data_IF_136198505982
#
_entry.id   IF_136198505982
#
_cell.length_a   1.000
_cell.length_b   1.000
_cell.length_c   1.000
_cell.angle_alpha   90.00
_cell.angle_beta   90.00
_cell.angle_gamma   90.00
#
_symmetry.space_group_name_H-M   'P 1'
#
loop_
_entity.id
_entity.type
_entity.pdbx_description
1 polymer ?
#
# COMPACT_ATOMS: atom_id res chain seq x y z
N UNK A 1 -17.25 -3.40 20.61
CA UNK A 1 -16.70 -4.07 20.12
C UNK A 1 -16.26 -3.02 18.65
N UNK A 2 -15.05 -3.03 18.41
CA UNK A 2 -14.34 -2.32 17.47
C UNK A 2 -14.72 -2.87 16.63
N UNK A 3 -15.10 -2.12 15.52
CA UNK A 3 -15.98 -2.46 14.23
C UNK A 3 -14.62 -2.90 13.10
N UNK A 4 -14.51 -3.58 11.74
CA UNK A 4 -13.94 -3.79 10.66
C UNK A 4 -13.49 -2.24 10.08
N UNK A 5 -12.43 -1.93 9.77
CA UNK A 5 -12.23 -1.03 8.82
C UNK A 5 -12.42 -1.47 7.14
N UNK A 6 -11.85 -2.60 6.89
CA UNK A 6 -12.47 -2.82 5.81
C UNK A 6 -12.53 -3.81 6.38
N UNK A 7 -13.78 -5.04 5.34
CA UNK A 7 -13.79 -6.25 5.10
C UNK A 7 -14.71 -6.63 3.62
N UNK A 8 -13.79 -8.15 3.42
CA UNK A 8 -14.16 -8.72 2.39
C UNK A 8 -15.02 -9.71 2.46
N UNK A 9 -16.43 -10.03 2.39
CA UNK A 9 -17.13 -10.80 1.96
C UNK A 9 -17.41 -11.79 0.45
N UNK A 10 -17.12 -13.27 0.86
CA UNK A 10 -16.96 -13.73 -0.13
C UNK A 10 -16.72 -13.49 -1.53
N UNK A 11 -15.70 -12.81 -1.38
CA UNK A 11 -15.10 -11.87 -2.57
C UNK A 11 -14.48 -13.37 -3.72
N UNK A 12 -14.72 -12.45 -4.97
CA UNK A 12 -14.50 -13.38 -6.36
C UNK A 12 -13.68 -12.60 -7.02
N UNK A 13 -12.96 -13.42 -8.17
CA UNK A 13 -12.16 -13.14 -9.26
C UNK A 13 -11.63 -13.80 -10.00
N UNK A 14 -12.52 -13.60 -11.26
CA UNK A 14 -12.28 -14.43 -13.00
C UNK A 14 -11.75 -13.39 -13.59
N UNK A 15 -10.54 -14.42 -14.54
CA UNK A 15 -9.97 -14.31 -15.60
C UNK A 15 -10.24 -15.15 -16.91
N UNK A 16 -10.90 -14.47 -17.60
CA UNK A 16 -11.17 -15.39 -19.09
C UNK A 16 -12.12 -16.98 -18.36
N UNK A 17 -13.16 -16.39 -17.72
CA UNK A 17 -14.06 -17.44 -16.99
C UNK A 17 -13.17 -18.42 -16.17
N UNK A 18 -11.92 -18.26 -15.84
CA UNK A 18 -11.38 -19.20 -14.55
C UNK A 18 -11.94 -18.21 -13.29
N UNK A 19 -12.22 -19.27 -12.74
CA UNK A 19 -11.81 -18.66 -11.18
C UNK A 19 -10.44 -18.59 -10.47
N UNK A 20 -9.60 -17.02 -10.15
CA UNK A 20 -8.43 -16.98 -9.63
C UNK A 20 -8.42 -17.52 -8.22
N UNK A 21 -9.46 -16.70 -7.10
CA UNK A 21 -9.98 -16.61 -6.05
C UNK A 21 -11.09 -16.70 -5.90
N UNK A 22 -11.77 -17.49 -4.94
CA UNK A 22 -13.54 -17.48 -4.80
C UNK A 22 -13.65 -17.68 -3.45
N UNK A 23 -14.30 -17.07 -2.74
CA UNK A 23 -14.82 -17.22 -1.00
C UNK A 23 -13.76 -16.49 -0.04
N UNK A 24 -13.52 -15.11 -0.60
CA UNK A 24 -12.18 -14.98 0.13
C UNK A 24 -13.08 -13.74 1.12
N UNK A 25 -12.98 -13.94 2.79
CA UNK A 25 -13.30 -13.78 3.90
C UNK A 25 -12.16 -13.18 4.43
N UNK A 26 -12.42 -11.76 4.80
CA UNK A 26 -11.00 -11.21 6.17
C UNK A 26 -11.90 -10.15 6.23
N UNK A 27 -11.44 -9.36 7.51
CA UNK A 27 -11.38 -8.02 8.46
C UNK A 27 -10.18 -7.55 8.78
N UNK A 28 -10.17 -6.28 8.49
CA UNK A 28 -9.19 -5.29 9.13
C UNK A 28 -9.56 -4.65 9.85
N UNK A 29 -9.24 -4.37 10.72
CA UNK A 29 -9.72 -3.80 12.00
C UNK A 29 -8.41 -2.26 12.09
N UNK A 30 -8.97 -1.30 12.59
CA UNK A 30 -8.03 -0.69 12.85
C UNK A 30 -6.96 -0.40 13.98
N UNK A 31 -5.64 -0.23 13.37
CA UNK A 31 -4.45 -0.68 14.11
C UNK A 31 -3.32 -2.42 13.00
N UNK A 32 -4.79 -2.67 12.84
CA UNK A 32 -4.01 -3.92 11.84
C UNK A 32 -3.25 -3.96 10.88
N UNK A 33 -1.90 -4.67 11.19
CA UNK A 33 -0.99 -5.13 9.96
C UNK A 33 -1.51 -6.64 9.29
N UNK A 34 -1.68 -6.86 8.85
CA UNK A 34 -2.23 -8.04 7.56
C UNK A 34 -1.58 -8.34 6.71
N UNK A 35 -0.81 -9.65 6.81
CA UNK A 35 -0.49 -10.19 5.50
C UNK A 35 -1.18 -10.94 4.24
N UNK A 36 -1.08 -10.84 3.08
CA UNK A 36 -1.58 -11.81 2.28
C UNK A 36 -0.71 -12.67 2.00
N UNK A 37 -0.83 -14.22 2.04
CA UNK A 37 0.57 -15.15 2.19
C UNK A 37 -0.35 -16.00 0.69
N UNK A 38 0.54 -16.77 -0.01
CA UNK A 38 0.07 -17.93 -0.63
C UNK A 38 1.51 -17.76 -1.77
N UNK A 39 1.32 -18.73 -2.52
CA UNK A 39 2.55 -19.46 -3.96
C UNK A 39 2.25 -18.26 -4.93
N UNK A 40 3.46 -18.30 -5.60
CA UNK A 40 3.49 -17.38 -6.80
C UNK A 40 2.23 -17.71 -7.99
N UNK A 41 2.19 -16.20 -8.16
CA UNK A 41 0.51 -16.55 -9.49
C UNK A 41 -0.33 -16.84 -8.73
N UNK A 42 -1.07 -16.96 -7.32
CA UNK A 42 -2.22 -16.57 -6.83
C UNK A 42 -2.71 -15.58 -7.00
N UNK A 43 -2.64 -14.95 -6.58
CA UNK A 43 -3.46 -13.57 -7.41
C UNK A 43 -3.12 -12.69 -6.06
N UNK A 44 -2.32 -12.73 -5.52
CA UNK A 44 -2.11 -11.53 -4.55
C UNK A 44 -2.40 -10.03 -4.30
N UNK A 45 -1.42 -9.83 -5.90
CA UNK A 45 -1.58 -8.79 -6.64
C UNK A 45 -2.77 -8.38 -6.91
N UNK A 46 -3.89 -9.59 -7.47
CA UNK A 46 -4.80 -9.37 -8.16
C UNK A 46 -5.81 -9.24 -6.91
N UNK A 47 -5.72 -9.54 -5.63
CA UNK A 47 -6.18 -9.27 -4.38
C UNK A 47 -6.21 -7.63 -3.95
N UNK A 48 -4.71 -7.23 -3.87
CA UNK A 48 -4.54 -5.63 -3.15
C UNK A 48 -5.56 -5.24 -4.70
N UNK A 49 -5.39 -5.28 -5.85
CA UNK A 49 -5.41 -4.09 -6.99
C UNK A 49 -7.00 -4.00 -6.48
N UNK A 50 -8.08 -5.44 -6.81
CA UNK A 50 -9.77 -5.42 -6.02
C UNK A 50 -9.95 -4.71 -4.85
N UNK A 51 -9.08 -4.69 -4.04
CA UNK A 51 -9.07 -4.15 -2.92
C UNK A 51 -9.00 -2.44 -2.23
N UNK A 52 -8.34 -1.99 -3.62
CA UNK A 52 -8.15 -0.39 -4.18
C UNK A 52 -9.23 -0.01 -4.98
N UNK A 53 -9.71 -0.95 -5.13
CA UNK A 53 -10.82 -1.03 -6.32
C UNK A 53 -10.35 -0.80 -7.70
N UNK A 54 -9.68 -0.79 -8.06
CA UNK A 54 -8.46 -0.61 -9.29
C UNK A 54 -9.14 -1.84 -10.50
N UNK A 55 -9.29 -2.79 -9.70
CA UNK A 55 -9.86 -4.19 -10.86
C UNK A 55 -11.34 -5.10 -9.93
N UNK A 56 -12.36 -4.80 -11.20
CA UNK A 56 -13.20 -5.51 -10.65
C UNK A 56 -13.69 -6.78 -10.00
N UNK A 57 -14.33 -7.02 -8.81
CA UNK A 57 -14.84 -8.15 -8.33
C UNK A 57 -15.87 -8.93 -9.39
N UNK A 58 -16.34 -10.33 -9.28
CA UNK A 58 -17.29 -10.81 -9.81
C UNK A 58 -18.12 -11.80 -9.03
N UNK A 59 -17.44 -11.37 -7.56
CA UNK A 59 -18.80 -12.03 -6.43
C UNK A 59 -18.27 -11.50 -5.50
N UNK A 60 -19.03 -11.33 -4.12
CA UNK A 60 -18.83 -11.24 -3.01
C UNK A 60 -19.34 -9.47 -2.77
N UNK A 61 -18.55 -9.00 -1.52
CA UNK A 61 -18.43 -7.91 -1.72
C UNK A 61 -17.15 -7.20 -0.70
N UNK A 62 -17.21 -5.94 -1.21
CA UNK A 62 -15.30 -5.12 -0.42
C UNK A 62 -16.63 -3.88 0.27
N UNK A 63 -16.67 -3.62 1.88
CA UNK A 63 -17.15 -2.87 2.79
C UNK A 63 -15.93 -2.06 3.47
N UNK A 64 -15.84 -0.68 3.67
CA UNK A 64 -15.11 0.31 3.85
C UNK A 64 -15.96 0.89 4.52
N UNK A 65 -15.55 1.30 5.87
CA UNK A 65 -16.21 2.27 7.22
C UNK A 65 -17.67 1.88 7.24
N UNK A 66 -18.23 0.45 7.18
CA UNK A 66 -19.68 0.24 6.85
C UNK A 66 -20.42 0.34 5.68
N UNK A 67 -19.62 1.12 4.16
CA UNK A 67 -20.27 1.53 3.26
C UNK A 67 -19.68 0.64 2.11
N UNK A 68 -20.58 -0.25 1.33
CA UNK A 68 -20.03 -1.07 0.02
C UNK A 68 -19.27 0.04 -0.91
N UNK A 69 -17.96 -0.50 -1.24
CA UNK A 69 -17.09 -0.11 -2.09
C UNK A 69 -17.97 0.21 -3.88
N UNK A 70 -18.63 -0.42 -3.74
CA UNK A 70 -19.67 0.00 -4.82
C UNK A 70 -20.28 1.52 -4.82
N UNK A 71 -20.82 1.86 -3.54
CA UNK A 71 -21.46 2.62 -3.59
C UNK A 71 -20.64 4.30 -3.01
N UNK A 72 -19.49 3.97 -3.04
CA UNK A 72 -18.03 5.06 -2.86
C UNK A 72 -17.82 5.49 -4.22
N UNK A 73 -17.13 6.94 -4.02
CA UNK A 73 -16.81 7.61 -4.83
C UNK A 73 -14.83 6.90 -4.61
N UNK A 74 -15.10 6.30 -6.16
CA UNK A 74 -13.54 6.05 -6.32
C UNK A 74 -12.50 7.01 -5.36
N UNK A 75 -12.65 7.95 -6.23
CA UNK A 75 -11.14 8.87 -6.14
C UNK A 75 -11.20 8.79 -4.75
N UNK A 76 -12.78 9.27 -3.51
CA UNK A 76 -12.35 9.51 -2.19
C UNK A 76 -11.78 8.33 -1.91
N UNK A 77 -12.40 7.64 -2.00
CA UNK A 77 -11.93 5.82 -1.26
C UNK A 77 -10.41 5.70 -1.29
N UNK A 78 -9.78 6.14 -2.59
CA UNK A 78 -8.23 5.57 -2.82
C UNK A 78 -7.40 6.69 -2.26
N UNK A 79 -7.94 7.97 -1.87
CA UNK A 79 -7.44 8.59 -1.26
C UNK A 79 -7.82 8.20 -0.09
N UNK A 80 -7.90 7.16 0.97
CA UNK A 80 -8.02 6.82 2.64
C UNK A 80 -7.49 5.38 1.97
N UNK A 81 -7.38 4.81 0.93
CA UNK A 81 -6.71 3.39 1.04
C UNK A 81 -5.78 3.12 -0.37
N UNK A 82 -4.89 3.74 -0.05
CA UNK A 82 -3.79 3.92 -0.97
C UNK A 82 -2.91 2.26 -1.49
N UNK A 83 -2.94 2.16 -3.00
CA UNK A 83 -2.07 1.10 -3.18
C UNK A 83 -0.81 1.57 -3.48
N UNK A 84 0.31 0.61 -3.06
CA UNK A 84 1.57 1.09 -3.33
C UNK A 84 1.78 0.28 -4.55
N UNK A 85 1.99 -0.04 -5.44
CA UNK A 85 2.22 -1.01 -6.52
C UNK A 85 3.96 -1.54 -6.46
N UNK A 86 4.08 -2.97 -6.82
CA UNK A 86 5.53 -3.36 -6.90
C UNK A 86 7.17 -2.54 -7.42
N UNK A 87 6.13 -1.95 -8.68
CA UNK A 87 6.69 -1.45 -9.80
C UNK A 87 6.16 0.01 -9.73
N UNK A 88 6.38 1.09 -9.29
CA UNK A 88 5.86 2.32 -9.21
C UNK A 88 6.71 3.53 -10.39
N UNK A 89 5.81 3.63 -10.85
CA UNK A 89 6.19 5.39 -11.87
C UNK A 89 6.19 6.21 -11.28
N UNK A 90 7.30 7.17 -11.45
CA UNK A 90 7.70 8.46 -11.39
C UNK A 90 7.35 9.45 -12.18
N UNK A 91 6.85 10.61 -12.18
CA UNK A 91 6.63 11.59 -13.21
C UNK A 91 8.83 12.29 -13.50
N UNK A 92 9.04 12.55 -14.59
CA UNK A 92 10.15 13.31 -15.56
C UNK A 92 10.46 14.56 -14.50
N UNK A 93 11.59 14.62 -14.08
CA UNK A 93 11.81 15.36 -12.64
C UNK A 93 12.64 15.39 -11.81
N UNK A 94 12.69 16.10 -10.46
CA UNK A 94 13.20 15.79 -9.66
C UNK A 94 12.70 14.70 -8.56
N UNK A 95 13.33 14.08 -7.50
CA UNK A 95 12.32 13.55 -6.17
C UNK A 95 11.75 15.04 -5.61
N UNK A 96 11.82 15.83 -5.32
CA UNK A 96 10.79 17.14 -4.37
C UNK A 96 9.37 16.76 -5.71
N UNK A 97 10.35 17.40 -6.90
CA UNK A 97 9.06 17.75 -7.59
C UNK A 97 7.66 16.48 -7.66
N UNK A 98 8.36 15.46 -7.63
CA UNK A 98 7.74 13.96 -7.55
C UNK A 98 6.42 14.03 -6.32
N UNK A 99 6.92 14.45 -5.14
CA UNK A 99 6.60 14.20 -3.83
C UNK A 99 5.28 15.47 -3.67
N UNK A 100 5.37 16.40 -4.57
CA UNK A 100 4.70 17.52 -4.55
C UNK A 100 3.45 17.42 -5.04
N UNK A 101 3.83 16.68 -6.31
CA UNK A 101 2.62 16.40 -7.45
C UNK A 101 1.38 15.96 -6.83
N UNK A 102 1.02 14.77 -5.92
CA UNK A 102 0.28 14.50 -5.32
C UNK A 102 -0.85 15.45 -4.66
N UNK A 103 -0.20 16.39 -4.28
CA UNK A 103 -0.81 17.91 -3.91
C UNK A 103 -1.65 18.56 -5.06
N UNK A 104 -1.44 18.47 -5.94
CA UNK A 104 -2.08 18.94 -7.01
C UNK A 104 -3.43 18.06 -7.49
N UNK A 105 -3.45 17.43 -6.97
CA UNK A 105 -4.67 16.27 -7.25
C UNK A 105 -5.92 16.96 -6.23
N UNK A 106 -7.24 17.50 -7.06
CA UNK A 106 -8.03 18.05 -6.38
C UNK A 106 -8.71 17.64 -4.94
N UNK A 107 -8.35 16.16 -4.44
CA UNK A 107 -8.88 15.86 -2.98
C UNK A 107 -8.04 16.18 -2.44
N UNK A 108 -6.33 16.36 -2.29
CA UNK A 108 -5.44 16.71 -1.93
C UNK A 108 -4.70 18.36 -1.97
N UNK A 109 -5.29 19.03 -2.48
CA UNK A 109 -5.14 20.35 -2.90
C UNK A 109 -5.46 21.12 -1.88
N UNK A 110 -6.26 20.87 -0.76
CA UNK A 110 -5.93 21.69 0.40
C UNK A 110 -4.74 21.22 1.54
N UNK A 111 -4.44 19.88 1.36
CA UNK A 111 -3.08 20.05 2.05
C UNK A 111 -1.79 20.85 1.65
N UNK A 112 -0.82 20.84 2.57
CA UNK A 112 0.50 21.42 1.66
C UNK A 112 1.75 20.15 1.34
N UNK A 113 2.55 20.65 0.93
CA UNK A 113 3.77 19.89 0.83
C UNK A 113 4.31 20.34 2.39
N UNK A 114 4.90 18.84 3.27
CA UNK A 114 5.67 19.58 4.29
C UNK A 114 7.15 18.85 3.91
N UNK A 115 7.79 19.66 3.77
CA UNK A 115 8.99 19.82 3.60
C UNK A 115 9.71 18.87 4.66
N UNK A 116 9.58 19.36 5.91
CA UNK A 116 10.27 19.21 7.27
C UNK A 116 9.83 17.89 7.47
N UNK A 117 8.56 17.28 7.30
CA UNK A 117 8.12 15.69 7.42
C UNK A 117 9.06 14.68 6.06
N UNK A 118 8.77 15.47 5.47
CA UNK A 118 9.89 14.32 3.99
C UNK A 118 11.23 14.33 5.08
N UNK A 119 12.08 15.16 5.23
CA UNK A 119 13.16 15.18 5.76
C UNK A 119 13.44 14.31 6.92
N UNK A 120 12.37 14.19 8.07
CA UNK A 120 12.48 13.12 8.90
C UNK A 120 12.31 11.79 8.27
N UNK A 121 11.49 11.17 7.34
CA UNK A 121 11.23 10.34 7.04
C UNK A 121 12.84 10.04 6.01
N UNK A 122 13.12 11.00 5.18
CA UNK A 122 14.68 10.63 4.64
C UNK A 122 15.86 10.26 5.80
N UNK A 123 15.93 11.01 6.56
CA UNK A 123 16.78 10.87 7.78
C UNK A 123 16.37 9.34 8.62
N UNK A 124 15.54 9.03 8.78
CA UNK A 124 15.20 7.56 9.34
C UNK A 124 15.46 6.66 8.26
N UNK A 125 15.37 6.92 6.67
CA UNK A 125 16.12 6.28 5.81
C UNK A 125 18.07 6.34 5.51
N UNK A 126 18.31 7.07 6.21
CA UNK A 126 19.94 7.41 6.38
C UNK A 126 20.17 7.83 5.03
N UNK A 127 18.57 8.99 4.48
CA UNK A 127 19.52 9.75 3.19
C UNK A 127 19.46 10.84 3.66
N UNK A 128 19.92 11.55 2.98
CA UNK A 128 20.01 13.82 3.25
C UNK A 128 19.24 14.34 2.53
N UNK A 129 19.44 15.51 2.16
CA UNK A 129 18.29 16.44 1.50
C UNK A 129 19.03 16.29 0.40
N UNK A 130 19.90 16.32 -0.13
CA UNK A 130 20.30 16.00 -1.48
C UNK A 130 19.77 15.18 -2.29
N UNK A 131 18.77 13.76 -1.45
CA UNK A 131 18.09 13.43 -2.19
C UNK A 131 16.87 14.24 -3.19
N UNK A 132 16.51 15.07 -2.44
CA UNK A 132 15.42 15.90 -2.95
C UNK A 132 15.80 16.16 -3.96
N UNK A 133 16.56 16.78 -4.57
CA UNK A 133 17.13 17.55 -5.90
C UNK A 133 17.95 16.42 -6.79
N UNK A 134 17.64 15.69 -6.46
CA UNK A 134 17.92 14.14 -7.61
C UNK A 134 17.38 13.85 -8.86
N UNK A 135 17.80 13.87 -9.79
CA UNK A 135 16.62 13.13 -11.16
C UNK A 135 16.22 12.04 -10.95
N UNK A 136 15.01 11.86 -11.27
CA UNK A 136 14.38 10.68 -10.84
C UNK A 136 14.93 9.22 -11.71
N UNK A 137 15.63 9.71 -12.99
CA UNK A 137 16.18 9.22 -14.22
C UNK A 137 17.60 8.70 -13.79
N UNK A 138 18.13 9.54 -12.56
CA UNK A 138 19.23 9.16 -12.09
C UNK A 138 19.18 7.32 -10.87
N UNK A 139 17.93 7.45 -10.72
CA UNK A 139 17.31 6.56 -9.36
C UNK A 139 17.58 5.31 -9.46
N UNK A 140 18.05 4.41 -8.71
CA UNK A 140 17.80 2.84 -8.65
C UNK A 140 16.49 2.64 -8.27
N UNK A 141 16.29 1.16 -8.67
CA UNK A 141 14.81 0.40 -8.40
C UNK A 141 14.47 0.90 -7.12
N UNK A 142 15.30 0.28 -5.84
CA UNK A 142 15.16 0.86 -4.57
C UNK A 142 14.96 2.13 -3.98
N UNK A 143 15.28 3.36 -5.06
CA UNK A 143 15.56 4.26 -5.12
C UNK A 143 13.78 4.83 -5.48
N UNK A 144 13.00 4.47 -6.27
CA UNK A 144 12.63 4.81 -7.19
C UNK A 144 10.75 4.49 -5.89
N UNK A 145 11.06 3.21 -5.43
CA UNK A 145 10.41 2.71 -4.16
C UNK A 145 10.53 3.69 -3.05
N UNK A 146 11.90 3.88 -2.75
CA UNK A 146 11.57 4.64 -1.66
C UNK A 146 10.66 6.33 -2.07
N UNK A 147 10.99 6.55 -2.72
CA UNK A 147 10.19 8.02 -3.62
C UNK A 147 8.65 7.80 -3.76
N UNK A 148 7.93 6.53 -4.17
CA UNK A 148 6.67 5.76 -4.29
C UNK A 148 6.25 5.78 -2.71
N UNK A 149 6.85 5.17 -2.01
CA UNK A 149 6.83 4.99 -0.50
C UNK A 149 6.65 6.27 0.53
N UNK A 150 7.37 7.04 0.16
CA UNK A 150 7.22 8.64 0.66
C UNK A 150 6.16 9.20 0.56
N UNK A 151 5.66 9.17 -1.10
CA UNK A 151 4.76 9.84 -1.84
C UNK A 151 3.21 9.64 -0.86
N UNK A 152 2.88 8.04 -0.89
CA UNK A 152 2.05 7.59 0.15
C UNK A 152 1.91 7.98 1.39
N UNK A 153 2.83 7.84 2.48
CA UNK A 153 3.24 8.34 3.63
C UNK A 153 2.43 9.72 3.80
N UNK A 154 3.20 10.92 3.06
CA UNK A 154 2.90 11.84 3.55
C UNK A 154 1.20 12.32 3.11
N UNK A 155 0.74 12.00 2.38
CA UNK A 155 -0.78 11.80 2.02
C UNK A 155 -1.62 11.21 3.26
N UNK A 156 -0.86 10.66 4.39
CA UNK A 156 -1.59 9.85 5.41
C UNK A 156 -2.82 8.98 5.21
N UNK A 157 -2.97 7.72 3.87
CA UNK A 157 -4.13 7.33 4.23
C UNK A 157 -4.63 6.78 5.41
N UNK A 158 -5.53 6.55 5.42
CA UNK A 158 -5.99 4.69 6.45
C UNK A 158 -5.91 3.40 6.53
N UNK A 159 -5.71 3.10 5.21
CA UNK A 159 -5.16 1.58 4.63
C UNK A 159 -3.88 2.01 3.86
N UNK A 160 -2.86 1.54 4.23
CA UNK A 160 -1.64 1.17 3.69
C UNK A 160 -1.79 -0.37 2.65
N UNK A 161 -1.99 -0.55 1.23
CA UNK A 161 -2.08 -1.71 0.35
C UNK A 161 -0.79 -1.84 -0.39
N UNK A 162 0.46 -2.82 0.53
CA UNK A 162 1.71 -2.82 0.06
C UNK A 162 1.85 -3.96 -0.85
N UNK A 163 2.30 -3.91 -2.12
CA UNK A 163 2.85 -5.19 -3.24
C UNK A 163 4.13 -5.38 -3.06
N UNK A 164 4.75 -6.17 -2.40
CA UNK A 164 6.62 -6.79 -2.20
C UNK A 164 7.02 -5.10 -2.76
N UNK A 165 6.32 -4.29 -1.31
CA UNK A 165 7.11 -2.77 -1.04
C UNK A 165 8.89 -2.83 -1.14
N UNK A 166 9.48 -3.89 -1.19
CA UNK A 166 10.89 -3.92 -1.14
C UNK A 166 11.54 -5.16 -1.78
N UNK A 167 11.20 -5.25 -2.63
CA UNK A 167 11.51 -6.18 -3.38
C UNK A 167 12.77 -6.45 -4.93
N UNK A 168 12.77 -4.64 -4.59
CA UNK A 168 14.11 -4.01 -5.49
C UNK A 168 15.06 -3.54 -4.66
N UNK A 169 15.15 -3.72 -3.26
CA UNK A 169 16.39 -3.25 -2.26
C UNK A 169 16.76 -4.06 -1.87
N UNK A 170 18.03 -3.87 -1.04
CA UNK A 170 19.01 -4.55 -0.46
C UNK A 170 18.43 -4.52 1.03
N UNK A 171 18.88 -5.74 1.67
CA UNK A 171 18.11 -6.35 2.86
C UNK A 171 18.56 -4.97 3.97
N UNK A 172 19.45 -4.38 3.95
CA UNK A 172 19.61 -3.13 4.91
C UNK A 172 18.45 -2.01 4.86
N UNK A 173 18.57 -1.99 3.57
CA UNK A 173 17.28 -0.39 3.03
C UNK A 173 16.23 -1.04 3.11
N UNK A 174 15.71 -2.92 2.80
CA UNK A 174 14.45 -3.12 3.11
C UNK A 174 13.70 -2.98 4.40
N UNK A 175 14.99 -3.21 5.40
CA UNK A 175 14.26 -2.88 6.74
C UNK A 175 14.12 -1.56 7.34
N UNK A 176 14.95 -0.62 6.94
CA UNK A 176 14.06 0.55 6.88
C UNK A 176 12.99 1.12 6.22
N UNK A 177 13.10 0.80 5.31
CA UNK A 177 11.29 0.91 5.09
C UNK A 177 10.19 0.40 5.70
N UNK A 178 10.67 -0.71 6.29
CA UNK A 178 9.58 -2.23 6.88
C UNK A 178 9.47 -0.78 8.57
N UNK A 179 10.89 -0.47 8.89
CA UNK A 179 10.43 0.28 10.04
C UNK A 179 9.72 1.50 9.86
N UNK A 180 10.02 2.43 9.10
CA UNK A 180 9.54 3.60 8.29
C UNK A 180 7.73 3.51 8.65
N UNK A 181 7.37 2.30 7.51
CA UNK A 181 5.80 1.94 7.13
C UNK A 181 5.68 2.08 8.86
N UNK A 182 5.83 1.07 9.85
CA UNK A 182 5.81 0.58 11.17
C UNK A 182 5.37 1.40 11.42
N UNK A 183 6.43 2.48 11.89
CA UNK A 183 6.38 3.95 12.73
C UNK A 183 5.28 4.60 11.97
N UNK A 184 5.17 5.01 10.84
CA UNK A 184 4.03 5.56 10.17
C UNK A 184 2.92 5.16 10.76
N UNK A 185 2.21 3.88 10.51
CA UNK A 185 0.82 3.22 11.33
C UNK A 185 1.00 3.37 12.62
N UNK A 186 2.00 3.06 13.48
CA UNK A 186 1.65 3.34 14.96
C UNK A 186 1.44 4.31 15.78
N UNK A 187 2.19 5.31 14.58
CA UNK A 187 1.85 7.09 14.95
C UNK A 187 0.27 7.44 14.90
N UNK A 188 -0.40 6.59 14.38
CA UNK A 188 -1.95 6.81 14.33
C UNK A 188 -2.76 5.37 14.43
N UNK A 189 -3.80 5.14 15.39
CA UNK A 189 -3.96 3.70 15.90
C UNK A 189 -5.14 3.60 14.58
N UNK A 190 -5.63 4.21 13.97
CA UNK A 190 -6.61 4.51 12.78
C UNK A 190 -5.94 3.77 11.81
N UNK A 191 -4.70 3.88 11.54
CA UNK A 191 -3.80 3.16 10.45
C UNK A 191 -3.67 2.33 10.18
N UNK A 192 -3.53 1.19 9.29
CA UNK A 192 -3.44 -0.32 8.96
C UNK A 192 -2.82 -0.44 7.83
N UNK A 193 -2.29 -1.60 7.79
CA UNK A 193 -1.75 -2.45 6.47
C UNK A 193 -2.38 -3.17 5.83
N UNK A 194 -2.20 -3.70 4.67
CA UNK A 194 -2.03 -4.92 3.74
C UNK A 194 -0.45 -5.27 3.14
N UNK A 195 -0.21 -6.29 3.90
CA UNK A 195 1.15 -6.92 2.95
C UNK A 195 1.47 -8.00 2.05
N UNK A 196 1.82 -7.67 1.12
CA UNK A 196 2.02 -9.18 0.27
C UNK A 196 4.22 -9.23 0.11
N UNK A 197 4.75 -10.27 -0.17
CA UNK A 197 5.92 -10.22 0.19
C UNK A 197 6.04 -12.04 0.03
N UNK A 198 7.08 -12.12 -1.04
CA UNK A 198 7.90 -13.43 -0.84
C UNK A 198 8.27 -13.96 -0.01
N UNK A 199 8.94 -12.91 0.70
CA UNK A 199 10.35 -13.32 1.96
C UNK A 199 9.26 -13.58 3.31
N UNK A 200 9.40 -14.27 3.59
CA UNK A 200 8.33 -14.79 5.22
C UNK A 200 8.94 -14.46 6.74
N UNK A 201 9.89 -14.19 6.41
CA UNK A 201 10.55 -13.87 7.58
C UNK A 201 10.29 -12.24 7.72
N UNK A 202 10.26 -11.41 6.84
CA UNK A 202 9.71 -9.84 6.21
C UNK A 202 8.52 -9.94 6.79
N UNK A 203 7.63 -10.79 6.35
CA UNK A 203 5.91 -10.65 6.95
C UNK A 203 5.66 -11.13 8.41
N UNK A 204 6.84 -12.21 8.79
CA UNK A 204 6.88 -11.80 10.26
C UNK A 204 7.04 -10.53 11.30
N UNK A 205 8.43 -10.08 10.91
CA UNK A 205 8.37 -8.85 11.48
C UNK A 205 7.16 -7.71 11.08
N UNK A 206 6.78 -7.47 9.95
CA UNK A 206 5.70 -6.06 9.64
C UNK A 206 4.47 -6.20 9.93
N UNK A 207 3.75 -7.38 10.34
CA UNK A 207 2.70 -8.46 10.22
C UNK A 207 2.57 -9.26 11.15
N UNK A 208 1.40 -9.34 12.12
CA UNK A 208 0.23 -9.80 13.22
C UNK A 208 -0.39 -10.75 12.66
N UNK A 209 -1.33 -10.72 11.79
CA UNK A 209 -2.50 -11.74 11.39
C UNK A 209 -2.27 -11.76 9.21
N UNK A 210 -2.19 -13.12 9.24
CA UNK A 210 -2.11 -13.78 7.62
C UNK A 210 -3.26 -14.18 7.49
N UNK A 211 -3.72 -13.83 5.80
CA UNK A 211 -5.11 -14.29 4.89
C UNK A 211 -4.00 -15.40 4.37
N UNK A 212 -4.44 -16.38 3.90
CA UNK A 212 -4.09 -17.59 3.16
C UNK A 212 -4.44 -17.54 2.02
N UNK A 213 -3.78 -17.22 0.78
CA UNK A 213 -4.58 -17.38 -0.28
C UNK A 213 -4.44 -18.97 -1.17
N UNK A 214 -5.11 -19.55 -1.61
CA UNK A 214 -4.85 -20.71 -2.04
C UNK A 214 -5.49 -20.54 -4.00
N UNK A 215 -4.32 -21.38 -4.52
CA UNK A 215 -4.73 -21.71 -5.81
C UNK A 215 -6.50 -22.25 -6.08
N UNK A 216 -7.57 -21.44 -6.94
CA UNK A 216 -8.59 -22.33 -6.88
C UNK A 216 -8.30 -23.90 -8.09
N UNK A 217 -8.19 -24.96 -7.88
CA UNK A 217 -8.27 -26.12 -8.58
C UNK A 217 -9.37 -26.11 -9.80
#
# INVERSE_FOLDING_TARGET
>A
MTLPLLSAVQIGRQLTHQWIWQNINFELFPGDRLAIVGPSGVGKTLLLRAIAGLDPIQAGEIIFQRQSLSSLSMPRYRAQVFYLHQQPALLEGTVEFNLQQVYRLTLHNQKAYNQAQILSYLSSLQRDAEFLSRSVEDLSGGEVQIVACLRALQLAPQVLLLDEPTASMDEATAQQIEALIVQWQQADSLRSCIWTSHNASQLQRVTEHQLILKATP
#
